data_IF_879074838750
#
_entry.id   IF_879074838750
#
_cell.length_a   1.000
_cell.length_b   1.000
_cell.length_c   1.000
_cell.angle_alpha   90.00
_cell.angle_beta   90.00
_cell.angle_gamma   90.00
#
_symmetry.space_group_name_H-M   'P 1'
#
loop_
_entity.id
_entity.type
_entity.pdbx_description
1 polymer ?
#
# COMPACT_ATOMS: atom_id res chain seq x y z
N UNK A 1 5.42 -6.91 11.01
CA UNK A 1 4.42 -8.36 11.10
C UNK A 1 6.32 -9.18 11.05
N UNK A 2 5.90 -10.52 11.69
CA UNK A 2 7.62 -11.07 11.71
C UNK A 2 7.57 -12.37 10.37
N UNK A 3 6.59 -12.70 10.05
CA UNK A 3 6.90 -13.97 9.10
C UNK A 3 6.14 -13.50 7.66
N UNK A 4 4.90 -13.15 7.21
CA UNK A 4 4.38 -12.81 6.15
C UNK A 4 3.90 -11.86 6.56
N UNK A 5 4.28 -10.66 5.53
CA UNK A 5 3.43 -9.38 5.37
C UNK A 5 2.33 -9.57 4.46
N UNK A 6 1.45 -8.80 5.09
CA UNK A 6 -0.35 -8.99 4.52
C UNK A 6 0.22 -8.57 2.64
N UNK A 7 -0.95 -8.92 1.93
CA UNK A 7 -1.16 -7.93 0.80
C UNK A 7 -1.88 -6.71 0.92
N UNK A 8 -1.94 -5.96 -0.01
CA UNK A 8 -1.86 -4.17 0.38
C UNK A 8 -4.00 -4.58 0.46
N UNK A 9 -4.23 -4.40 1.40
CA UNK A 9 -5.93 -4.07 1.20
C UNK A 9 -6.41 -5.46 2.06
N UNK A 10 -5.44 -6.14 2.27
CA UNK A 10 -6.15 -7.65 2.50
C UNK A 10 -6.57 -7.37 3.87
N UNK A 11 -8.14 -8.05 3.98
CA UNK A 11 -9.22 -7.69 4.66
C UNK A 11 -10.57 -6.41 4.41
N UNK A 12 -10.18 -5.63 3.47
CA UNK A 12 -11.00 -4.15 2.98
C UNK A 12 -11.60 -4.62 2.62
N UNK A 13 -12.79 -3.78 2.84
CA UNK A 13 -13.99 -3.85 1.20
C UNK A 13 -14.52 -2.76 0.75
N UNK A 14 -13.73 -2.35 -0.34
CA UNK A 14 -14.13 -1.40 -0.75
C UNK A 14 -15.40 -1.34 -1.91
N UNK A 15 -16.03 0.05 -1.57
CA UNK A 15 -17.32 0.35 -2.46
C UNK A 15 -16.92 1.22 -3.30
N UNK A 16 -17.32 0.95 -4.34
CA UNK A 16 -17.02 1.92 -5.86
C UNK A 16 -18.36 2.74 -6.04
N UNK A 17 -18.51 3.99 -6.45
CA UNK A 17 -19.86 4.52 -7.14
C UNK A 17 -19.07 5.37 -7.76
N UNK A 18 -20.33 6.05 -8.68
CA UNK A 18 -20.20 6.76 -9.82
C UNK A 18 -20.25 8.14 -9.43
N UNK A 19 -19.11 8.94 -9.83
CA UNK A 19 -19.21 10.31 -9.39
C UNK A 19 -19.79 11.73 -10.64
N UNK A 20 -20.43 12.32 -10.14
CA UNK A 20 -21.15 12.78 -8.66
C UNK A 20 -22.02 12.05 -8.47
N UNK A 21 -22.50 11.43 -7.28
CA UNK A 21 -23.35 10.80 -6.91
C UNK A 21 -23.70 10.87 -5.45
N UNK A 22 -23.97 12.21 -4.78
CA UNK A 22 -24.43 12.39 -3.80
C UNK A 22 -25.30 11.88 -2.88
N UNK A 23 -26.26 11.30 -3.58
CA UNK A 23 -27.03 10.37 -2.53
C UNK A 23 -26.54 9.18 -2.20
N UNK A 24 -25.45 8.39 -2.82
CA UNK A 24 -25.00 6.83 -2.65
C UNK A 24 -23.90 7.50 -1.04
N UNK A 25 -23.16 8.98 -1.73
CA UNK A 25 -22.16 9.24 -1.19
C UNK A 25 -22.61 9.18 0.21
N UNK A 26 -23.82 9.65 1.01
CA UNK A 26 -24.45 10.30 1.96
C UNK A 26 -25.25 8.37 2.89
N UNK A 27 -25.32 7.72 1.76
CA UNK A 27 -25.51 6.09 2.53
C UNK A 27 -24.43 5.72 2.67
N UNK A 28 -23.01 5.78 2.07
CA UNK A 28 -21.91 4.85 2.44
C UNK A 28 -21.22 5.87 3.59
N UNK A 29 -21.74 7.13 3.85
CA UNK A 29 -20.55 7.95 5.22
C UNK A 29 -20.60 7.02 6.51
N UNK A 30 -21.82 6.39 6.93
CA UNK A 30 -22.14 5.57 8.08
C UNK A 30 -21.27 4.36 8.50
N UNK A 31 -20.88 3.78 6.92
CA UNK A 31 -20.39 2.14 7.43
C UNK A 31 -18.51 2.80 6.93
N UNK A 32 -18.36 4.08 6.57
CA UNK A 32 -17.18 4.12 6.19
C UNK A 32 -16.26 3.97 7.38
N UNK A 33 -15.51 3.29 7.59
CA UNK A 33 -14.75 2.96 8.76
C UNK A 33 -12.98 4.41 8.75
N UNK A 34 -13.55 5.55 9.29
CA UNK A 34 -12.20 6.34 8.73
C UNK A 34 -10.86 5.95 9.47
N UNK A 35 -10.18 4.73 10.40
CA UNK A 35 -9.43 4.47 10.66
C UNK A 35 -8.91 3.62 9.45
N UNK A 36 -9.77 2.33 8.99
CA UNK A 36 -9.46 1.69 8.02
C UNK A 36 -9.33 2.70 6.41
N UNK A 37 -9.95 3.41 6.37
CA UNK A 37 -9.82 4.19 5.10
C UNK A 37 -8.33 5.12 4.81
N UNK A 38 -8.14 5.91 6.29
CA UNK A 38 -6.49 5.99 6.47
C UNK A 38 -5.69 5.18 6.00
N UNK A 39 -5.35 4.33 6.54
CA UNK A 39 -4.69 2.64 6.25
C UNK A 39 -4.91 2.55 4.73
N UNK A 40 -5.69 2.08 4.43
CA UNK A 40 -6.03 1.75 3.03
C UNK A 40 -5.34 2.46 1.95
N UNK A 41 -5.78 4.10 2.54
CA UNK A 41 -5.26 5.09 1.78
C UNK A 41 -3.77 4.83 1.56
N UNK A 42 -2.87 4.96 2.47
CA UNK A 42 -1.40 4.26 2.47
C UNK A 42 -1.02 3.92 2.14
N UNK A 43 -1.59 2.45 2.17
CA UNK A 43 -1.44 1.19 1.37
C UNK A 43 -1.39 0.98 -0.22
N UNK A 44 -2.63 1.59 -0.46
CA UNK A 44 -2.85 1.92 -1.62
C UNK A 44 -1.50 3.07 -2.58
N UNK A 45 -1.84 4.37 -2.22
CA UNK A 45 -0.23 4.84 -2.01
C UNK A 45 0.76 4.63 -2.56
N UNK A 46 1.39 3.73 -1.83
CA UNK A 46 2.58 2.87 -1.38
C UNK A 46 2.40 1.46 -2.81
N UNK A 47 1.58 0.63 -3.25
CA UNK A 47 1.25 0.32 -3.69
C UNK A 47 1.39 0.33 -5.58
N UNK A 48 0.57 1.54 -5.56
CA UNK A 48 0.24 2.13 -6.55
C UNK A 48 1.81 3.16 -7.38
N UNK A 49 2.55 3.52 -6.30
CA UNK A 49 3.83 3.99 -6.82
C UNK A 49 4.49 2.86 -7.01
N UNK A 50 4.39 2.21 -6.57
CA UNK A 50 5.71 0.79 -7.16
C UNK A 50 5.15 0.32 -8.56
N UNK A 51 3.70 0.88 -8.80
CA UNK A 51 3.12 0.03 -10.18
C UNK A 51 2.90 -1.52 -9.61
N UNK A 52 2.70 -2.12 -8.88
CA UNK A 52 2.32 -3.31 -8.23
C UNK A 52 1.08 -3.70 -8.98
N UNK A 53 1.04 -4.92 -9.63
CA UNK A 53 0.02 -5.68 -9.87
C UNK A 53 -0.05 -7.21 -9.66
N UNK A 54 -0.91 -7.69 -9.28
CA UNK A 54 -1.39 -8.95 -8.47
C UNK A 54 -0.31 -9.86 -8.72
N UNK A 55 0.85 -9.71 -9.64
CA UNK A 55 1.87 -10.49 -9.95
C UNK A 55 2.81 -10.77 -9.26
N UNK A 56 3.17 -9.15 -8.63
CA UNK A 56 4.62 -8.71 -8.30
C UNK A 56 4.20 -9.29 -6.76
N UNK A 57 5.60 -9.53 -6.11
CA UNK A 57 5.66 -9.97 -4.80
C UNK A 57 6.03 -8.73 -3.38
N UNK A 58 4.66 -7.76 -3.88
CA UNK A 58 4.47 -6.84 -2.54
C UNK A 58 3.32 -7.21 -1.28
N UNK A 59 3.96 -7.04 -0.19
CA UNK A 59 2.99 -6.86 0.53
C UNK A 59 3.21 -4.94 1.62
N UNK A 60 1.67 -5.02 1.91
CA UNK A 60 2.26 -3.88 2.70
C UNK A 60 0.50 -3.77 4.15
N UNK A 61 1.16 -2.72 4.90
CA UNK A 61 0.21 -2.87 6.24
C UNK A 61 0.55 -1.53 6.66
N UNK A 62 -0.56 -0.50 6.98
CA UNK A 62 -1.07 0.28 7.46
C UNK A 62 -1.70 -0.21 8.75
N UNK A 63 -1.06 0.53 9.86
CA UNK A 63 -1.78 0.91 11.33
C UNK A 63 -1.93 1.92 12.08
N UNK A 64 -3.07 2.71 12.62
CA UNK A 64 -3.47 3.61 12.70
C UNK A 64 -3.21 2.94 14.46
N UNK A 65 -2.67 4.17 15.51
CA UNK A 65 -2.95 3.90 16.90
C UNK A 65 -2.65 6.03 17.38
N UNK A 66 -4.18 6.24 17.39
CA UNK A 66 -4.45 7.52 18.14
C UNK A 66 -4.17 8.55 16.94
N UNK A 67 -3.13 9.39 17.35
CA UNK A 67 -2.57 10.24 15.63
C UNK A 67 -1.87 9.99 14.79
N UNK A 68 -1.50 8.92 15.12
CA UNK A 68 -0.16 8.06 14.57
C UNK A 68 -0.31 7.06 13.46
N UNK A 69 0.18 7.10 12.05
CA UNK A 69 0.12 6.16 11.27
C UNK A 69 1.49 5.78 11.08
N UNK A 70 1.60 4.40 11.20
CA UNK A 70 2.76 3.27 10.74
C UNK A 70 2.37 2.84 9.71
N UNK A 71 3.38 2.99 8.36
CA UNK A 71 3.39 1.32 6.72
C UNK A 71 4.67 1.18 7.11
N UNK A 72 4.11 -0.97 6.98
CA UNK A 72 5.46 -1.49 6.67
C UNK A 72 5.32 -1.58 5.16
N UNK A 73 6.47 -2.00 4.51
CA UNK A 73 6.37 -2.25 3.27
C UNK A 73 7.54 -2.84 2.78
N UNK A 74 6.61 -4.29 1.82
CA UNK A 74 7.98 -5.24 1.76
C UNK A 74 7.42 -5.76 -0.12
N UNK A 75 9.22 -5.50 -0.43
CA UNK A 75 8.91 -6.04 -1.64
C UNK A 75 10.31 -7.37 -2.21
N UNK A 76 9.65 -8.56 -2.25
CA UNK A 76 10.55 -9.71 -3.14
C UNK A 76 11.19 -9.85 -4.19
N UNK A 77 12.36 -10.53 -4.86
CA UNK A 77 12.22 -11.27 -6.19
C UNK A 77 11.08 -12.67 -5.87
N UNK A 78 10.96 -13.14 -7.32
CA UNK A 78 9.94 -14.05 -7.38
C UNK A 78 10.94 -15.64 -7.05
N UNK A 79 12.53 -15.30 -6.96
CA UNK A 79 12.66 -16.34 -6.32
C UNK A 79 13.09 -16.31 -4.47
N UNK A 80 12.68 -15.02 -3.79
CA UNK A 80 12.84 -14.91 -2.95
C UNK A 80 13.89 -14.53 -2.38
N UNK A 81 15.03 -14.46 -2.79
CA UNK A 81 16.44 -14.31 -2.73
C UNK A 81 16.84 -12.98 -2.21
N UNK A 82 16.07 -11.98 -2.48
CA UNK A 82 16.07 -10.61 -2.60
C UNK A 82 15.08 -10.30 -1.95
N UNK A 83 15.10 -9.61 -0.51
CA UNK A 83 13.87 -8.48 -0.10
C UNK A 83 14.24 -7.84 0.70
N UNK A 84 13.53 -6.64 0.24
CA UNK A 84 13.20 -5.40 0.92
C UNK A 84 12.39 -4.83 1.83
N UNK A 85 12.76 -4.74 3.09
CA UNK A 85 11.14 -3.98 3.41
C UNK A 85 11.80 -3.03 4.80
N UNK A 86 10.77 -2.40 4.65
CA UNK A 86 10.68 -0.98 5.46
C UNK A 86 9.41 -0.66 6.12
N UNK A 87 9.81 0.42 7.12
CA UNK A 87 8.51 1.12 7.41
C UNK A 87 8.99 2.38 8.02
N UNK A 88 8.09 3.33 7.64
CA UNK A 88 7.42 5.17 8.07
C UNK A 88 6.85 4.57 9.02
N UNK A 89 6.47 6.25 10.18
CA UNK A 89 5.47 6.42 10.54
C UNK A 89 5.46 7.69 10.51
N UNK A 90 4.31 8.16 10.55
CA UNK A 90 4.19 10.23 10.99
C UNK A 90 3.19 10.29 11.91
N UNK A 91 3.24 11.31 12.41
CA UNK A 91 1.40 11.77 12.81
C UNK A 91 1.21 13.14 12.60
N UNK A 92 -0.13 13.03 12.18
CA UNK A 92 -0.76 14.47 11.32
C UNK A 92 -0.62 14.24 9.85
N UNK A 93 0.05 13.35 9.33
CA UNK A 93 0.68 13.51 7.99
C UNK A 93 -0.35 13.05 7.06
N UNK A 94 -0.98 13.28 5.86
CA UNK A 94 -1.50 12.61 5.12
C UNK A 94 -1.46 11.23 4.25
N UNK A 95 -2.30 10.34 4.65
CA UNK A 95 -1.53 9.07 4.40
C UNK A 95 -1.02 8.61 3.15
N UNK A 96 -1.57 9.32 2.02
CA UNK A 96 -1.15 9.51 1.02
C UNK A 96 0.36 9.74 0.39
N UNK A 97 0.81 10.57 1.57
CA UNK A 97 2.18 11.24 1.81
C UNK A 97 3.13 10.34 2.10
N UNK A 98 2.57 9.71 3.32
CA UNK A 98 3.17 8.60 4.10
C UNK A 98 3.57 7.01 3.15
N UNK A 99 2.52 6.73 2.05
CA UNK A 99 2.41 5.70 1.32
C UNK A 99 3.63 5.98 -0.28
N UNK A 100 3.90 7.18 -0.58
CA UNK A 100 4.51 7.59 -1.33
C UNK A 100 5.87 7.71 -0.99
N UNK A 101 6.12 8.05 0.58
CA UNK A 101 7.78 7.91 1.34
C UNK A 101 8.05 7.07 1.46
N UNK A 102 7.61 6.08 1.63
CA UNK A 102 7.75 4.24 1.86
C UNK A 102 7.93 4.01 0.83
N UNK A 103 7.60 4.19 -0.73
CA UNK A 103 7.50 4.02 -1.48
C UNK A 103 9.25 4.38 -2.72
N UNK A 104 9.27 5.37 -2.69
CA UNK A 104 10.63 5.98 -2.82
C UNK A 104 11.78 5.45 -1.97
N UNK A 105 11.37 5.62 -1.14
CA UNK A 105 12.64 4.88 0.59
C UNK A 105 13.13 3.46 -0.27
N UNK A 106 11.90 2.79 -0.70
CA UNK A 106 12.19 1.03 -1.21
C UNK A 106 12.96 1.24 -2.59
N UNK A 107 12.44 2.21 -2.89
CA UNK A 107 12.46 2.34 -4.62
C UNK A 107 14.15 2.28 -4.72
N UNK A 108 14.77 3.53 -3.49
CA UNK A 108 16.09 3.94 -3.76
C UNK A 108 17.08 2.55 -3.15
N UNK A 109 16.65 2.01 -2.33
CA UNK A 109 17.20 0.50 -1.48
C UNK A 109 16.93 -0.33 -2.65
N UNK A 110 16.69 -0.26 -4.11
CA UNK A 110 16.94 -1.23 -4.81
C UNK A 110 15.74 -1.99 -5.43
N UNK A 111 14.80 -1.74 -4.43
CA UNK A 111 13.22 -2.47 -4.97
C UNK A 111 12.42 -2.51 -6.44
N UNK A 112 13.40 -1.20 -6.74
CA UNK A 112 13.33 -0.56 -8.47
C UNK A 112 13.86 -1.63 -9.41
N UNK A 113 15.33 -2.65 -9.65
CA UNK A 113 15.70 -3.31 -9.67
C UNK A 113 15.05 -4.59 -9.95
N UNK A 114 14.41 -5.11 -8.76
CA UNK A 114 13.54 -6.34 -8.56
C UNK A 114 12.80 -6.36 -9.48
N UNK A 115 11.67 -4.95 -8.94
CA UNK A 115 10.22 -4.79 -9.90
C UNK A 115 10.60 -4.55 -11.92
N UNK A 116 11.74 -4.14 -11.99
CA UNK A 116 11.46 -4.01 -13.48
C UNK A 116 11.99 -5.71 -13.57
N UNK A 117 12.92 -6.29 -13.16
CA UNK A 117 13.50 -7.66 -13.55
C UNK A 117 11.70 -8.80 -13.80
N UNK A 118 10.88 -8.46 -13.36
CA UNK A 118 9.77 -8.92 -13.16
C UNK A 118 8.90 -8.60 -14.55
N UNK A 119 8.89 -7.14 -14.29
CA UNK A 119 7.90 -6.49 -16.18
C UNK A 119 8.68 -7.22 -17.01
N UNK A 120 9.90 -7.07 -17.74
CA UNK A 120 10.44 -7.32 -18.23
C UNK A 120 10.56 -9.12 -18.54
N UNK A 121 10.06 -9.80 -17.90
CA UNK A 121 9.51 -11.26 -18.19
C UNK A 121 8.25 -11.44 -18.37
N UNK A 122 7.36 -10.43 -18.12
CA UNK A 122 5.93 -10.55 -18.58
C UNK A 122 5.83 -10.20 -20.26
N UNK A 123 6.68 -8.62 -20.31
CA UNK A 123 6.98 -8.91 -21.88
C UNK A 123 7.40 -9.55 -22.81
N UNK A 124 8.00 -11.09 -22.63
CA UNK A 124 8.46 -12.14 -23.29
C UNK A 124 8.03 -13.02 -23.80
#
# INVERSE_FOLDING_TARGET
>A
FEVMLPATGQGVIAIETRDPDTQISGLLEPINHKETFSEMQAERAFLNRLEGGCQVPIGSLAKSSGDTLQLQGLVASLDGKKIIRDWVTASNQDPVQLGLELAERMLTAGAEDILNSIRNMEDS
#
